data_IF_329188316376
#
_entry.id   IF_329188316376
#
_cell.length_a   1.000
_cell.length_b   1.000
_cell.length_c   1.000
_cell.angle_alpha   90.00
_cell.angle_beta   90.00
_cell.angle_gamma   90.00
#
_symmetry.space_group_name_H-M   'P 1'
#
loop_
_entity.id
_entity.type
_entity.pdbx_description
1 polymer ?
#
# COMPACT_ATOMS: atom_id res chain seq x y z
N UNK A 1 71.74 -2.25 3.07
CA UNK A 1 70.34 -1.11 3.16
C UNK A 1 69.48 -0.87 2.49
N UNK A 2 68.10 -1.43 2.44
CA UNK A 2 67.11 -0.78 1.89
C UNK A 2 66.01 -0.39 2.63
N UNK A 3 65.56 0.32 3.18
CA UNK A 3 64.20 0.77 3.46
C UNK A 3 62.85 0.79 2.42
N UNK A 4 62.49 -0.06 2.48
CA UNK A 4 61.06 -0.21 1.56
C UNK A 4 59.66 0.80 2.54
N UNK A 5 59.78 2.01 2.24
CA UNK A 5 58.66 2.91 2.51
C UNK A 5 57.38 2.58 1.79
N UNK A 6 56.75 1.83 2.51
CA UNK A 6 54.81 1.69 2.16
C UNK A 6 54.49 2.85 2.70
N UNK A 7 53.99 3.42 1.18
CA UNK A 7 53.19 4.47 1.46
C UNK A 7 51.57 4.09 1.61
N UNK A 8 51.06 4.60 3.06
CA UNK A 8 49.50 4.15 3.20
C UNK A 8 48.87 5.18 2.77
N UNK A 9 48.15 5.25 1.63
CA UNK A 9 47.54 6.30 1.04
C UNK A 9 45.59 5.91 1.89
N UNK A 10 45.48 6.61 2.86
CA UNK A 10 44.01 7.12 3.56
C UNK A 10 43.10 7.69 2.77
N UNK A 11 42.76 7.21 1.76
CA UNK A 11 41.22 7.78 1.12
C UNK A 11 40.40 7.91 1.92
N UNK A 12 39.88 9.53 2.30
CA UNK A 12 39.15 9.93 2.93
C UNK A 12 37.60 10.01 2.15
N UNK A 13 36.92 9.25 2.48
CA UNK A 13 35.62 8.90 1.83
C UNK A 13 34.85 10.28 2.28
N UNK A 14 34.74 11.35 1.17
CA UNK A 14 33.46 12.03 1.43
C UNK A 14 32.46 11.17 1.49
N UNK A 15 31.76 11.09 2.94
CA UNK A 15 30.49 10.93 3.07
C UNK A 15 29.44 12.46 2.47
N UNK A 16 29.15 12.21 1.17
CA UNK A 16 28.18 13.41 1.30
C UNK A 16 26.85 13.08 1.69
N UNK A 17 26.64 13.44 3.07
CA UNK A 17 25.19 14.41 3.45
C UNK A 17 24.38 14.52 2.80
N UNK A 18 23.72 13.89 2.22
CA UNK A 18 22.72 14.19 0.96
C UNK A 18 21.88 14.77 2.69
N UNK A 19 21.78 16.05 2.94
CA UNK A 19 20.77 16.87 3.55
C UNK A 19 19.28 16.90 3.33
N UNK A 20 18.67 15.88 2.85
CA UNK A 20 17.14 15.91 2.32
C UNK A 20 16.25 17.40 2.77
N UNK A 21 16.39 18.03 1.73
CA UNK A 21 15.51 19.11 1.74
C UNK A 21 13.84 18.54 2.58
N UNK A 22 13.91 18.83 3.77
CA UNK A 22 12.37 18.62 4.34
C UNK A 22 11.72 19.71 3.09
N UNK A 23 10.60 18.85 2.00
CA UNK A 23 9.75 19.48 0.96
C UNK A 23 8.48 20.45 1.57
N UNK A 24 8.55 22.11 2.22
CA UNK A 24 7.56 22.08 2.91
C UNK A 24 6.38 21.77 1.74
N UNK A 25 5.19 21.76 2.40
CA UNK A 25 4.12 21.30 1.94
C UNK A 25 3.51 22.52 1.56
N UNK A 26 2.56 23.08 1.06
CA UNK A 26 1.90 24.49 0.96
C UNK A 26 1.17 24.74 2.05
N UNK A 27 0.71 25.84 1.97
CA UNK A 27 -0.03 26.45 3.20
C UNK A 27 -1.33 25.94 3.52
N UNK A 28 -1.84 25.61 1.76
CA UNK A 28 -2.94 24.96 2.00
C UNK A 28 -3.27 23.59 1.59
N UNK A 29 -2.13 22.56 2.15
CA UNK A 29 -1.80 21.27 2.26
C UNK A 29 -2.73 20.87 3.22
N UNK A 30 -4.33 20.38 3.06
CA UNK A 30 -5.20 19.94 4.06
C UNK A 30 -4.65 18.58 4.36
N UNK A 31 -4.09 18.43 5.75
CA UNK A 31 -4.27 17.25 6.49
C UNK A 31 -5.69 16.81 6.98
N UNK A 32 -6.27 17.44 6.43
CA UNK A 32 -7.79 17.82 7.72
C UNK A 32 -9.16 17.57 6.39
N UNK A 33 -9.18 16.80 6.02
CA UNK A 33 -10.47 16.00 6.01
C UNK A 33 -10.68 15.27 7.16
N UNK A 34 -11.97 15.30 7.94
CA UNK A 34 -12.05 14.29 9.19
C UNK A 34 -11.80 13.10 8.69
N UNK A 35 -10.80 12.51 9.16
CA UNK A 35 -10.18 10.97 9.18
C UNK A 35 -11.35 10.52 10.22
N UNK A 36 -12.04 9.39 9.18
CA UNK A 36 -12.99 8.13 9.89
C UNK A 36 -12.15 7.88 11.15
N UNK A 37 -12.46 8.44 12.19
CA UNK A 37 -11.94 7.85 13.73
C UNK A 37 -11.31 6.34 13.83
N UNK A 38 -12.63 5.43 13.34
CA UNK A 38 -12.26 4.22 13.46
C UNK A 38 -12.64 3.52 12.19
N UNK A 39 -12.16 2.13 11.97
CA UNK A 39 -12.22 1.16 10.95
C UNK A 39 -13.62 0.12 11.61
N UNK A 40 -14.84 0.16 10.85
CA UNK A 40 -15.50 -0.62 11.05
C UNK A 40 -15.45 -2.03 10.46
N UNK A 41 -14.80 -3.28 10.90
CA UNK A 41 -14.15 -4.14 10.50
C UNK A 41 -15.10 -4.72 10.73
N UNK A 42 -15.37 -5.79 9.75
CA UNK A 42 -16.44 -7.02 9.76
C UNK A 42 -15.89 -8.44 8.99
N UNK A 43 -16.59 -9.28 9.01
CA UNK A 43 -16.01 -10.63 8.32
C UNK A 43 -16.24 -10.69 6.76
N UNK A 44 -14.84 -10.53 6.21
CA UNK A 44 -14.84 -10.77 4.32
C UNK A 44 -15.88 -11.70 4.41
N UNK A 45 -16.94 -10.93 3.06
CA UNK A 45 -17.76 -11.69 2.67
C UNK A 45 -17.81 -13.13 1.85
N UNK A 46 -16.46 -13.21 1.09
CA UNK A 46 -16.10 -14.40 0.45
C UNK A 46 -15.47 -15.24 1.22
N UNK A 47 -14.79 -15.25 2.52
CA UNK A 47 -14.22 -15.93 3.46
C UNK A 47 -14.59 -15.54 5.23
N UNK A 48 -15.75 -15.71 4.70
CA UNK A 48 -16.26 -15.86 6.48
C UNK A 48 -15.28 -16.51 7.91
N UNK A 49 -14.89 -17.54 7.79
CA UNK A 49 -14.38 -18.36 8.27
C UNK A 49 -12.49 -18.35 8.50
N UNK A 50 -12.27 -17.31 7.91
CA UNK A 50 -10.51 -16.83 7.37
C UNK A 50 -9.95 -16.59 8.82
N UNK A 51 -10.64 -15.78 9.76
CA UNK A 51 -9.53 -15.27 10.70
C UNK A 51 -9.00 -13.91 9.95
N UNK A 52 -10.23 -13.36 8.84
CA UNK A 52 -9.59 -11.76 7.93
C UNK A 52 -10.93 -11.14 8.55
N UNK A 53 -10.50 -10.17 8.31
CA UNK A 53 -11.43 -8.91 8.80
C UNK A 53 -11.34 -7.86 7.48
N UNK A 54 -12.70 -7.43 6.56
CA UNK A 54 -12.96 -6.61 5.82
C UNK A 54 -13.64 -5.25 6.08
N UNK A 55 -13.21 -4.07 5.36
CA UNK A 55 -14.06 -3.40 5.65
C UNK A 55 -13.75 -2.13 4.90
N UNK A 56 -14.71 -0.59 4.86
CA UNK A 56 -14.99 0.34 4.18
C UNK A 56 -14.42 1.22 4.73
N UNK A 57 -12.93 2.11 3.83
CA UNK A 57 -12.55 3.33 4.52
C UNK A 57 -13.20 4.35 3.32
N UNK A 58 -13.67 5.58 4.09
CA UNK A 58 -13.96 7.26 3.07
C UNK A 58 -13.09 8.12 2.78
N UNK A 59 -12.48 8.22 2.08
CA UNK A 59 -11.40 9.18 1.79
C UNK A 59 -11.76 10.29 0.68
N UNK A 60 -11.80 11.60 0.80
CA UNK A 60 -12.35 12.42 -0.16
C UNK A 60 -11.77 12.16 -1.39
N UNK A 61 -12.53 12.17 -2.91
CA UNK A 61 -12.17 12.31 -4.19
C UNK A 61 -10.83 13.48 -4.57
N UNK A 62 -11.73 14.36 -3.97
CA UNK A 62 -10.09 15.40 -3.96
C UNK A 62 -10.10 16.21 -2.71
N UNK A 63 -9.06 16.45 -1.92
CA UNK A 63 -8.24 16.78 -0.61
C UNK A 63 -8.90 18.33 -0.90
N UNK A 64 -8.92 19.30 -2.27
CA UNK A 64 -8.72 20.47 -1.89
C UNK A 64 -10.37 20.97 -1.93
N UNK A 65 -11.32 20.09 -2.34
CA UNK A 65 -12.76 19.84 -2.44
C UNK A 65 -13.86 18.67 -1.79
N UNK A 66 -13.97 19.48 -0.27
CA UNK A 66 -15.02 17.80 0.37
C UNK A 66 -16.41 17.49 -0.46
N UNK A 67 -16.67 18.52 -1.04
CA UNK A 67 -17.94 18.54 -1.71
C UNK A 67 -17.97 17.77 -3.18
N UNK A 68 -16.65 17.29 -3.52
CA UNK A 68 -16.63 16.40 -5.10
C UNK A 68 -17.45 15.11 -4.67
N UNK A 69 -17.03 14.74 -3.26
CA UNK A 69 -17.55 13.74 -2.67
C UNK A 69 -16.35 12.65 -1.94
N UNK A 70 -16.64 11.51 -2.05
CA UNK A 70 -15.94 10.33 -1.82
C UNK A 70 -15.53 8.95 -2.28
N UNK A 71 -14.53 8.64 -2.20
CA UNK A 71 -14.53 7.02 -2.76
C UNK A 71 -14.30 6.44 -0.90
N UNK A 72 -14.95 4.90 -1.23
CA UNK A 72 -15.03 3.85 -0.26
C UNK A 72 -13.98 3.02 -0.68
N UNK A 73 -12.93 2.63 0.06
CA UNK A 73 -12.09 2.10 -0.06
C UNK A 73 -12.15 0.62 0.25
N UNK A 74 -12.32 -0.46 -0.34
CA UNK A 74 -12.21 -1.42 0.40
C UNK A 74 -10.98 -2.22 0.79
N UNK A 75 -10.86 -2.34 2.11
CA UNK A 75 -9.76 -3.02 2.75
C UNK A 75 -10.14 -4.04 3.78
N UNK A 76 -8.56 -4.87 3.96
CA UNK A 76 -8.82 -6.10 4.17
C UNK A 76 -7.52 -6.04 5.46
N UNK A 77 -7.47 -6.96 6.39
CA UNK A 77 -6.82 -7.28 7.41
C UNK A 77 -6.56 -8.59 8.12
N UNK A 78 -5.24 -8.93 7.76
CA UNK A 78 -5.05 -9.95 8.98
C UNK A 78 -4.42 -10.06 10.02
N UNK A 79 -4.89 -10.20 11.41
CA UNK A 79 -4.46 -9.45 12.78
C UNK A 79 -3.20 -10.51 12.77
N UNK A 80 -1.93 -9.51 13.60
CA UNK A 80 -1.78 -10.56 14.34
C UNK A 80 -1.98 -11.81 15.14
N UNK A 81 -1.28 -12.86 15.13
CA UNK A 81 -1.60 -14.28 15.48
C UNK A 81 -0.43 -14.64 16.83
N UNK A 82 0.47 -13.78 16.97
CA UNK A 82 1.39 -14.22 18.36
C UNK A 82 1.80 -12.73 18.95
N UNK A 83 2.02 -12.88 19.98
CA UNK A 83 2.11 -12.17 20.92
C UNK A 83 3.91 -11.62 21.37
N UNK A 84 4.24 -10.63 21.85
CA UNK A 84 3.90 -9.33 21.19
C UNK A 84 3.83 -8.79 20.22
N UNK A 85 2.35 -8.30 19.81
CA UNK A 85 2.25 -7.61 18.91
C UNK A 85 2.94 -6.14 18.48
N UNK A 86 3.90 -6.38 17.34
CA UNK A 86 4.93 -5.13 17.10
C UNK A 86 4.02 -4.26 16.22
N UNK A 87 3.05 -4.39 15.53
CA UNK A 87 2.47 -3.31 14.69
C UNK A 87 1.70 -3.73 13.54
N UNK A 88 1.97 -2.41 12.63
CA UNK A 88 0.70 -3.22 11.40
C UNK A 88 2.00 -2.72 10.08
N UNK A 89 1.78 -3.94 8.76
CA UNK A 89 2.19 -3.79 7.99
C UNK A 89 1.44 -3.53 6.88
N UNK A 90 1.91 -2.63 5.88
CA UNK A 90 0.78 -1.50 5.14
C UNK A 90 1.46 -2.49 3.54
N UNK A 91 1.11 -2.40 2.99
CA UNK A 91 0.81 -3.63 1.66
C UNK A 91 0.24 -2.97 0.44
N UNK A 92 1.30 -3.02 -0.66
CA UNK A 92 0.36 -2.53 -1.76
C UNK A 92 0.87 -3.74 -2.90
N UNK A 93 0.48 -4.13 -3.82
CA UNK A 93 0.81 -5.38 -4.81
C UNK A 93 1.73 -4.59 -6.22
N UNK A 94 1.18 -3.43 -6.07
CA UNK A 94 1.73 -2.28 -7.39
C UNK A 94 0.76 -2.77 -8.30
N UNK A 95 1.51 -2.76 -9.73
CA UNK A 95 0.42 -2.33 -10.77
C UNK A 95 1.08 -0.97 -11.66
N UNK A 96 0.56 -0.48 -11.19
CA UNK A 96 -0.94 0.35 -10.97
C UNK A 96 -2.25 -0.57 -11.06
N UNK A 97 -3.27 -0.30 -10.57
CA UNK A 97 -4.51 -0.97 -10.93
C UNK A 97 -4.26 -2.50 -10.45
N UNK A 98 -3.74 -2.79 -9.49
CA UNK A 98 -3.51 -4.30 -9.02
C UNK A 98 -4.34 -4.39 -7.49
N UNK A 99 -5.20 -5.17 -7.52
CA UNK A 99 -6.08 -5.36 -5.68
C UNK A 99 -5.59 -5.71 -4.68
N UNK A 100 -5.27 -5.01 -3.58
CA UNK A 100 -4.45 -5.20 -2.75
C UNK A 100 -5.57 -5.93 -2.00
N UNK A 101 -6.56 -6.28 -1.66
CA UNK A 101 -7.63 -6.57 -0.86
C UNK A 101 -7.46 -8.09 -1.87
N UNK A 102 -7.47 -8.60 -3.20
CA UNK A 102 -7.43 -9.31 -3.63
C UNK A 102 -6.19 -10.18 -3.53
N UNK A 103 -4.83 -9.02 -3.58
CA UNK A 103 -3.32 -9.69 -3.65
C UNK A 103 -3.09 -10.88 -1.97
N UNK A 104 -4.05 -9.96 -0.86
CA UNK A 104 -3.90 -10.63 0.32
C UNK A 104 -4.92 -11.69 0.54
N UNK A 105 -6.09 -11.92 0.36
CA UNK A 105 -7.55 -12.79 0.15
C UNK A 105 -6.70 -14.09 -0.88
N UNK A 106 -5.94 -13.91 -1.67
CA UNK A 106 -5.46 -15.28 -2.20
C UNK A 106 -4.67 -15.88 -1.58
N UNK A 107 -3.30 -15.13 -0.97
CA UNK A 107 -2.04 -16.06 -0.88
C UNK A 107 -0.61 -15.34 -0.30
N UNK A 108 -1.32 -14.15 -0.32
CA UNK A 108 0.05 -13.35 0.29
C UNK A 108 0.34 -12.83 1.25
N UNK A 109 -1.47 -12.93 2.28
CA UNK A 109 -2.01 -12.27 3.30
C UNK A 109 -1.05 -13.79 4.63
N UNK A 110 -1.06 -14.82 4.01
CA UNK A 110 -0.92 -16.44 4.75
C UNK A 110 0.66 -16.17 4.94
N UNK A 111 1.28 -15.55 3.58
CA UNK A 111 2.95 -15.65 3.73
C UNK A 111 3.61 -14.98 3.94
N UNK A 112 3.24 -13.41 4.15
CA UNK A 112 3.56 -11.96 4.57
C UNK A 112 3.49 -12.58 6.54
N UNK A 113 2.20 -13.20 6.71
CA UNK A 113 2.22 -13.14 7.89
C UNK A 113 3.22 -14.37 8.98
N UNK A 114 3.72 -15.37 7.76
CA UNK A 114 4.78 -16.01 8.47
C UNK A 114 5.95 -15.17 8.38
N UNK A 115 6.25 -14.90 7.35
CA UNK A 115 7.68 -13.68 6.73
C UNK A 115 7.61 -12.98 8.49
N UNK A 116 6.65 -12.60 8.77
CA UNK A 116 6.77 -11.48 9.41
C UNK A 116 6.84 -11.65 11.41
N UNK A 117 6.71 -13.40 11.23
CA UNK A 117 6.81 -14.17 12.51
C UNK A 117 5.65 -14.19 13.38
N UNK A 118 4.09 -13.56 12.38
CA UNK A 118 3.26 -13.26 13.37
C UNK A 118 2.93 -12.53 13.90
N UNK A 119 3.86 -11.68 14.14
CA UNK A 119 3.79 -10.62 15.33
C UNK A 119 3.14 -8.94 14.73
N UNK A 120 2.59 -9.39 13.35
CA UNK A 120 2.00 -7.99 12.58
C UNK A 120 0.56 -8.12 11.99
N UNK A 121 -0.24 -7.33 12.36
CA UNK A 121 -1.54 -6.99 11.49
C UNK A 121 -0.94 -6.91 10.14
N UNK A 122 -1.37 -7.82 9.12
CA UNK A 122 -0.88 -7.26 7.57
C UNK A 122 -2.51 -6.69 7.31
N UNK A 123 -2.07 -5.30 7.00
CA UNK A 123 -3.47 -4.51 6.10
C UNK A 123 -3.09 -4.19 4.69
N UNK A 124 -4.12 -4.06 3.66
CA UNK A 124 -4.11 -3.66 2.98
C UNK A 124 -5.41 -3.15 2.18
N UNK A 125 -5.40 -2.47 0.83
CA UNK A 125 -6.57 -1.80 0.12
C UNK A 125 -6.51 -2.08 -1.04
N UNK A 126 -7.82 -1.85 -1.39
CA UNK A 126 -7.08 -1.79 -2.83
C UNK A 126 -7.51 0.26 -3.28
N UNK A 127 -6.54 0.83 -3.90
CA UNK A 127 -6.55 2.11 -4.27
C UNK A 127 -7.71 2.54 -4.42
N UNK A 128 -7.55 3.81 -4.75
CA UNK A 128 -9.00 4.56 -5.48
C UNK A 128 -8.96 4.40 -6.88
N UNK A 129 -10.48 3.91 -7.05
CA UNK A 129 -10.15 3.70 -8.49
C UNK A 129 -10.44 1.97 -8.90
N UNK A 130 -9.64 1.23 -8.20
CA UNK A 130 -9.21 -0.13 -7.97
C UNK A 130 -10.13 -0.82 -7.22
N UNK A 131 -10.56 -2.64 -8.04
CA UNK A 131 -11.08 -3.51 -7.22
C UNK A 131 -12.48 -3.14 -6.91
N UNK A 132 -12.32 -3.70 -5.62
CA UNK A 132 -13.67 -3.77 -5.27
C UNK A 132 -13.77 -2.00 -4.44
N UNK A 133 -13.00 -0.82 -4.55
CA UNK A 133 -13.14 0.81 -4.06
C UNK A 133 -14.32 1.32 -5.34
N UNK A 134 -14.95 2.27 -4.52
CA UNK A 134 -15.88 2.61 -5.31
C UNK A 134 -15.35 4.10 -5.32
N UNK A 135 -16.32 4.99 -6.67
CA UNK A 135 -16.21 4.97 -7.83
C UNK A 135 -14.70 4.12 -8.41
N UNK A 136 -15.20 3.68 -9.17
CA UNK A 136 -13.93 2.33 -10.24
C UNK A 136 -13.25 3.55 -11.65
N UNK A 137 -12.62 3.50 -11.74
CA UNK A 137 -11.60 4.44 -12.99
C UNK A 137 -11.98 2.90 -14.10
N UNK A 138 -13.34 2.99 -14.89
CA UNK A 138 -13.51 2.19 -16.08
C UNK A 138 -13.76 2.99 -16.93
N UNK A 139 -11.97 2.76 -18.10
CA UNK A 139 -12.22 3.29 -19.09
C UNK A 139 -13.39 1.71 -20.60
N UNK A 140 -13.42 1.00 -19.96
CA UNK A 140 -13.94 -0.21 -20.97
C UNK A 140 -15.44 -0.37 -20.22
N UNK A 141 -15.99 -0.68 -21.73
CA UNK A 141 -17.66 -1.31 -21.25
C UNK A 141 -17.65 -2.86 -20.47
N UNK A 142 -16.23 -3.69 -21.18
CA UNK A 142 -16.38 -4.87 -20.80
C UNK A 142 -14.39 -5.21 -20.41
N UNK A 143 -14.31 -6.05 -19.43
CA UNK A 143 -13.11 -6.69 -19.25
C UNK A 143 -12.47 -7.28 -20.37
N UNK A 144 -13.23 -7.91 -21.58
CA UNK A 144 -13.00 -8.42 -22.64
C UNK A 144 -12.34 -7.24 -23.85
N UNK A 145 -12.68 -6.17 -23.10
CA UNK A 145 -12.45 -4.88 -24.60
C UNK A 145 -11.19 -4.54 -23.83
N UNK A 146 -11.21 -4.81 -22.45
CA UNK A 146 -9.70 -3.77 -21.48
C UNK A 146 -8.72 -5.31 -21.82
N UNK A 147 -8.73 -6.29 -21.64
CA UNK A 147 -7.99 -7.47 -21.87
C UNK A 147 -7.53 -7.16 -23.35
N UNK A 148 -7.96 -7.25 -24.14
CA UNK A 148 -8.01 -6.89 -25.65
C UNK A 148 -7.18 -5.37 -25.48
N UNK A 149 -7.66 -4.55 -25.13
CA UNK A 149 -6.47 -3.55 -25.53
C UNK A 149 -4.81 -3.42 -25.04
N UNK A 150 -4.49 -4.54 -23.61
CA UNK A 150 -3.52 -4.22 -22.86
C UNK A 150 -2.76 -5.88 -23.60
N UNK A 151 -3.35 -6.94 -24.13
CA UNK A 151 -2.55 -7.88 -24.67
C UNK A 151 -2.72 -7.48 -25.84
N UNK A 152 -2.94 -6.76 -26.93
CA UNK A 152 -3.16 -6.77 -28.23
C UNK A 152 -2.19 -5.32 -28.78
N UNK A 153 -1.98 -4.50 -27.91
CA UNK A 153 -1.95 -3.01 -27.54
C UNK A 153 -0.47 -3.42 -27.38
N UNK A 154 0.09 -3.97 -25.88
CA UNK A 154 0.95 -3.87 -25.48
C UNK A 154 1.80 -5.18 -25.24
N UNK A 155 1.21 -6.30 -25.79
CA UNK A 155 2.06 -7.56 -25.76
C UNK A 155 2.30 -8.40 -24.39
N UNK A 156 1.76 -8.16 -23.55
CA UNK A 156 1.58 -8.40 -22.47
C UNK A 156 0.76 -10.14 -21.97
#
# INVERSE_FOLDING_TARGET
MALVLSSILVGASLAAVVKGTNFPLPTDYHRYTARSKDINWGVCADSPDSGRECARFEVPLDWHNTAAGKASLAVVRYKAVNEPKLGTLFTNPGGPGGSGVGFILGNHGSRLMTASGGKYDIVSWDPRGVGETVPRADCFKTITEEVSYWEVGYGI
#
